data_IF_371159314340
#
_entry.id   IF_371159314340
#
_cell.length_a   1.000
_cell.length_b   1.000
_cell.length_c   1.000
_cell.angle_alpha   90.00
_cell.angle_beta   90.00
_cell.angle_gamma   90.00
#
_symmetry.space_group_name_H-M   'P 1'
#
loop_
_entity.id
_entity.type
_entity.pdbx_description
1 polymer ?
#
# COMPACT_ATOMS: atom_id res chain seq x y z
N UNK A 1 -4.76 -54.02 -5.35
CA UNK A 1 -3.38 -52.94 -6.04
C UNK A 1 -4.50 -51.86 -5.95
N UNK A 2 -5.56 -51.54 -4.23
CA UNK A 2 -6.50 -50.26 -4.29
C UNK A 2 -6.53 -49.84 -3.18
N UNK A 3 -5.85 -49.93 -2.19
CA UNK A 3 -5.32 -49.40 -0.86
C UNK A 3 -4.26 -48.37 -0.58
N UNK A 4 -3.56 -48.14 -1.51
CA UNK A 4 -1.95 -46.71 -1.59
C UNK A 4 -2.80 -45.70 -2.19
N UNK A 5 -3.86 -45.63 -2.63
CA UNK A 5 -4.56 -44.07 -3.24
C UNK A 5 -5.09 -43.02 -2.36
N UNK A 6 -5.57 -43.47 -1.12
CA UNK A 6 -6.30 -42.03 -0.41
C UNK A 6 -4.86 -41.56 0.42
N UNK A 7 -3.92 -42.38 0.59
CA UNK A 7 -2.56 -41.62 1.22
C UNK A 7 -1.78 -40.20 0.09
N UNK A 8 -1.63 -40.92 -1.11
CA UNK A 8 -1.45 -39.72 -1.79
C UNK A 8 -2.58 -38.38 -2.43
N UNK A 9 -3.51 -38.48 -1.67
CA UNK A 9 -4.71 -37.23 -1.66
C UNK A 9 -4.64 -36.76 -0.34
N UNK A 10 -4.23 -37.04 0.38
CA UNK A 10 -4.27 -36.76 1.56
C UNK A 10 -2.70 -35.65 1.95
N UNK A 11 -1.44 -36.06 1.01
CA UNK A 11 -0.19 -35.50 0.79
C UNK A 11 -0.30 -34.43 0.34
N UNK A 12 -1.58 -34.32 -0.88
CA UNK A 12 -1.38 -33.65 -1.97
C UNK A 12 -2.43 -32.45 -1.55
N UNK A 13 -2.83 -32.66 -0.59
CA UNK A 13 -3.76 -31.11 0.27
C UNK A 13 -2.93 -30.15 1.02
N UNK A 14 -2.16 -30.58 1.69
CA UNK A 14 -1.02 -29.66 2.88
C UNK A 14 -0.06 -29.09 1.77
N UNK A 15 0.59 -29.99 0.43
CA UNK A 15 1.70 -29.32 -0.18
C UNK A 15 0.92 -27.85 -1.41
N UNK A 16 -0.12 -28.30 -1.54
CA UNK A 16 -1.20 -26.95 -2.11
C UNK A 16 -0.86 -26.63 -0.96
N UNK A 17 -1.51 -26.06 -0.02
CA UNK A 17 -1.67 -25.60 1.26
C UNK A 17 -0.56 -24.40 1.50
N UNK A 18 0.66 -25.42 1.51
CA UNK A 18 2.16 -24.64 1.99
C UNK A 18 2.35 -23.45 0.36
N UNK A 19 2.37 -24.38 -0.61
CA UNK A 19 3.13 -23.81 -1.89
C UNK A 19 1.65 -22.39 -2.42
N UNK A 20 0.45 -22.06 -2.36
CA UNK A 20 -0.19 -20.96 -2.18
C UNK A 20 0.09 -20.04 -0.86
N UNK A 21 0.64 -21.04 -0.03
CA UNK A 21 1.21 -19.99 1.22
C UNK A 21 2.27 -18.98 0.74
N UNK A 22 3.17 -19.85 0.20
CA UNK A 22 4.75 -19.00 -0.03
C UNK A 22 4.16 -18.17 -0.80
N UNK A 23 3.38 -18.37 -2.02
CA UNK A 23 3.31 -17.54 -3.52
C UNK A 23 2.25 -16.30 -2.55
N UNK A 24 1.66 -16.14 -1.97
CA UNK A 24 1.04 -15.04 -1.25
C UNK A 24 2.05 -14.53 -0.36
N UNK A 25 2.50 -14.76 0.37
CA UNK A 25 3.78 -14.33 1.18
C UNK A 25 4.66 -13.36 0.06
N UNK A 26 5.31 -14.26 -0.66
CA UNK A 26 6.35 -13.78 -1.71
C UNK A 26 5.50 -12.49 -2.66
N UNK A 27 4.58 -13.29 -3.13
CA UNK A 27 3.77 -11.59 -4.30
C UNK A 27 3.67 -10.63 -3.43
N UNK A 28 2.91 -10.55 -2.26
CA UNK A 28 2.56 -9.46 -1.34
C UNK A 28 3.70 -8.56 -0.67
N UNK A 29 5.03 -9.26 0.01
CA UNK A 29 6.50 -9.06 -0.12
C UNK A 29 7.06 -8.41 -0.91
N UNK A 30 6.92 -8.80 -2.47
CA UNK A 30 7.87 -8.53 -3.68
C UNK A 30 7.16 -7.16 -4.25
N UNK A 31 5.61 -6.92 -3.91
CA UNK A 31 5.10 -6.19 -4.43
C UNK A 31 5.40 -4.94 -3.68
N UNK A 32 5.14 -5.04 -1.86
CA UNK A 32 5.32 -3.93 -1.03
C UNK A 32 6.61 -3.65 -1.18
N UNK A 33 7.99 -4.22 -1.65
CA UNK A 33 9.11 -3.84 -1.40
C UNK A 33 9.43 -3.36 -2.59
N UNK A 34 8.52 -3.33 -3.77
CA UNK A 34 9.06 -2.58 -5.36
C UNK A 34 8.26 -1.50 -5.33
N UNK A 35 6.97 -1.19 -4.57
CA UNK A 35 6.34 -0.14 -4.64
C UNK A 35 7.02 0.58 -3.75
N UNK A 36 7.34 0.65 -2.46
CA UNK A 36 7.95 1.15 -1.41
C UNK A 36 9.19 1.55 -1.69
N UNK A 37 9.82 0.52 -1.76
CA UNK A 37 11.65 0.72 -1.79
C UNK A 37 12.18 1.14 -3.16
N UNK A 38 11.63 0.61 -4.64
CA UNK A 38 12.22 1.09 -5.57
C UNK A 38 11.29 2.11 -6.20
N UNK A 39 11.75 3.59 -6.60
CA UNK A 39 11.14 4.76 -7.08
C UNK A 39 11.68 4.02 -8.61
N UNK A 40 10.66 3.06 -9.09
CA UNK A 40 10.56 2.76 -10.29
C UNK A 40 8.77 2.53 -11.01
N UNK A 41 8.61 3.09 -11.97
CA UNK A 41 7.48 2.75 -12.62
C UNK A 41 6.55 1.61 -12.61
N UNK A 42 5.73 1.50 -11.80
CA UNK A 42 5.38 0.44 -11.40
C UNK A 42 4.89 -0.50 -12.48
N UNK A 43 5.96 -2.02 -12.74
CA UNK A 43 5.97 -2.47 -14.62
C UNK A 43 4.79 -3.07 -14.28
N UNK A 44 4.05 -3.05 -15.64
CA UNK A 44 3.05 -2.90 -15.82
C UNK A 44 2.76 -4.63 -16.05
N UNK A 45 3.04 -5.70 -15.05
CA UNK A 45 2.61 -7.07 -14.83
C UNK A 45 0.79 -6.90 -13.62
N UNK A 46 0.64 -7.76 -13.67
CA UNK A 46 -1.22 -8.21 -13.14
C UNK A 46 -0.56 -8.00 -11.70
N UNK A 47 -0.03 -7.03 -10.59
CA UNK A 47 0.61 -6.81 -9.03
C UNK A 47 -1.28 -6.87 -8.47
N UNK A 48 -1.09 -7.10 -7.13
CA UNK A 48 -1.91 -7.19 -6.45
C UNK A 48 -2.55 -5.21 -5.82
N UNK A 49 -1.72 -4.48 -6.51
CA UNK A 49 -2.30 -2.86 -6.40
C UNK A 49 -2.81 -2.27 -7.88
N UNK A 50 -2.59 -2.95 -8.79
CA UNK A 50 -3.29 -3.13 -10.08
C UNK A 50 -4.62 -3.70 -10.48
N UNK A 51 -5.02 -4.65 -9.38
CA UNK A 51 -5.84 -5.70 -9.38
C UNK A 51 -7.05 -4.12 -8.42
N UNK A 52 -6.76 -4.56 -6.98
CA UNK A 52 -6.70 -3.83 -6.08
C UNK A 52 -7.78 -2.10 -6.91
N UNK A 53 -6.54 -1.26 -7.74
CA UNK A 53 -6.86 0.07 -8.08
C UNK A 53 -8.19 -0.36 -9.33
N UNK A 54 -8.18 -1.32 -10.07
CA UNK A 54 -9.39 -1.61 -11.18
C UNK A 54 -10.54 -1.95 -9.81
N UNK A 55 -10.21 -2.22 -9.01
CA UNK A 55 -11.89 -3.19 -8.27
C UNK A 55 -12.36 -1.70 -7.25
N UNK A 56 -11.11 -0.89 -6.59
CA UNK A 56 -11.43 0.30 -5.79
C UNK A 56 -11.97 1.49 -6.64
N UNK A 57 -10.96 1.74 -7.79
CA UNK A 57 -11.38 3.06 -9.06
C UNK A 57 -12.78 3.28 -9.63
N UNK A 58 -13.06 2.35 -9.82
CA UNK A 58 -14.49 2.23 -11.00
C UNK A 58 -15.86 2.21 -10.00
N UNK A 59 -16.24 2.01 -8.49
CA UNK A 59 -16.85 1.92 -7.51
C UNK A 59 -17.08 3.30 -7.45
N UNK A 60 -15.78 3.96 -7.04
CA UNK A 60 -15.05 5.36 -6.67
C UNK A 60 -15.40 6.36 -7.48
N UNK A 61 -15.19 5.98 -8.88
CA UNK A 61 -15.46 6.89 -10.05
C UNK A 61 -16.91 7.49 -10.61
N UNK A 62 -17.45 6.26 -10.24
CA UNK A 62 -19.22 6.11 -10.94
C UNK A 62 -19.59 6.61 -9.50
N UNK A 63 -19.53 6.68 -7.98
CA UNK A 63 -19.96 7.72 -7.07
C UNK A 63 -19.33 8.91 -7.46
N UNK A 64 -17.97 9.57 -7.57
CA UNK A 64 -18.24 10.53 -7.80
C UNK A 64 -18.72 11.40 -9.16
N UNK A 65 -18.65 10.31 -10.25
CA UNK A 65 -19.81 11.11 -11.31
C UNK A 65 -21.11 11.24 -11.21
N UNK A 66 -21.39 10.47 -10.37
CA UNK A 66 -23.38 10.72 -9.81
C UNK A 66 -23.34 12.12 -8.98
N UNK A 67 -22.23 13.00 -8.50
CA UNK A 67 -22.20 13.76 -7.80
C UNK A 67 -22.22 15.27 -9.02
N UNK A 68 -23.27 16.16 -8.70
CA UNK A 68 -23.57 17.27 -9.95
C UNK A 68 -23.29 18.55 -9.21
N UNK A 69 -22.51 18.11 -7.52
CA UNK A 69 -21.69 19.65 -7.06
C UNK A 69 -20.44 19.05 -7.29
N UNK A 70 -19.54 20.14 -8.30
CA UNK A 70 -18.12 20.20 -8.86
C UNK A 70 -17.43 20.02 -7.59
N UNK A 71 -17.56 21.07 -6.95
CA UNK A 71 -16.67 21.10 -5.43
C UNK A 71 -16.90 19.94 -4.50
N UNK A 72 -18.04 19.19 -4.24
CA UNK A 72 -18.07 17.98 -3.37
C UNK A 72 -16.95 16.74 -4.70
N UNK A 73 -17.52 16.70 -5.69
CA UNK A 73 -16.93 15.44 -6.64
C UNK A 73 -15.49 15.70 -6.43
N UNK A 74 -14.75 17.13 -5.97
CA UNK A 74 -13.33 17.57 -6.45
C UNK A 74 -12.93 16.70 -4.86
N UNK A 75 -13.54 17.11 -3.68
CA UNK A 75 -13.08 16.85 -2.56
C UNK A 75 -12.74 15.34 -2.67
N UNK A 76 -14.25 14.90 -2.74
CA UNK A 76 -14.05 13.56 -2.76
C UNK A 76 -12.95 12.53 -3.65
N UNK A 77 -12.63 13.25 -5.05
CA UNK A 77 -11.60 12.74 -5.80
C UNK A 77 -9.79 13.44 -4.99
N UNK A 78 -9.86 13.99 -4.39
CA UNK A 78 -9.11 14.10 -3.78
C UNK A 78 -8.31 13.18 -2.51
N UNK A 79 -9.56 12.70 -1.76
CA UNK A 79 -9.18 11.98 -0.48
C UNK A 79 -8.74 10.55 -1.48
N UNK A 80 -9.14 10.15 -2.35
CA UNK A 80 -8.95 8.97 -2.97
C UNK A 80 -7.74 8.67 -2.98
N UNK A 81 -6.52 9.46 -3.43
CA UNK A 81 -5.13 9.27 -3.76
C UNK A 81 -4.30 8.62 -2.45
N UNK A 82 -5.06 9.44 -0.86
CA UNK A 82 -4.10 8.82 0.10
C UNK A 82 -5.16 7.74 0.93
N UNK A 83 -6.04 7.74 0.54
CA UNK A 83 -6.76 6.17 1.11
C UNK A 83 -6.71 4.98 0.02
N UNK A 84 -6.27 5.05 -1.19
CA UNK A 84 -5.86 4.22 -2.19
C UNK A 84 -4.79 3.67 -1.34
N UNK A 85 -4.07 3.90 -1.12
CA UNK A 85 -2.32 3.87 -0.63
C UNK A 85 -2.85 3.00 0.87
N UNK A 86 -3.26 3.63 1.73
CA UNK A 86 -3.89 2.85 3.07
C UNK A 86 -4.62 1.66 2.97
N UNK A 87 -5.30 1.77 1.73
CA UNK A 87 -5.98 0.87 1.72
C UNK A 87 -5.02 -0.64 1.18
N UNK A 88 -4.36 -0.16 0.17
CA UNK A 88 -3.54 -1.22 -0.44
C UNK A 88 -2.82 -1.93 0.74
N UNK A 89 -1.88 -1.04 1.59
CA UNK A 89 -1.51 -1.54 2.14
C UNK A 89 -1.78 -2.48 3.28
N UNK A 90 -3.42 -2.68 3.80
CA UNK A 90 -4.17 -3.29 4.42
C UNK A 90 -4.32 -4.42 3.44
N UNK A 91 -4.63 -4.30 2.25
CA UNK A 91 -4.52 -5.91 1.42
C UNK A 91 -3.40 -6.48 1.78
N UNK A 92 -1.65 -6.09 1.87
CA UNK A 92 -0.53 -6.51 2.22
C UNK A 92 -0.57 -7.12 2.99
N UNK A 93 -0.87 -6.68 4.27
CA UNK A 93 -1.45 -7.41 5.53
C UNK A 93 -2.24 -8.04 5.29
N UNK A 94 -3.54 -8.33 4.76
CA UNK A 94 -4.45 -9.42 4.90
C UNK A 94 -4.06 -10.49 4.10
N UNK A 95 -2.76 -10.46 2.74
CA UNK A 95 -2.68 -11.53 1.81
C UNK A 95 -1.57 -12.21 3.01
N UNK A 96 -0.54 -11.50 3.47
CA UNK A 96 0.38 -12.34 4.26
C UNK A 96 0.12 -12.66 5.31
N UNK A 97 -1.07 -11.99 6.24
CA UNK A 97 -1.60 -12.92 7.35
C UNK A 97 -2.72 -14.32 6.75
N UNK A 98 -2.99 -14.19 5.70
CA UNK A 98 -3.80 -15.15 5.48
C UNK A 98 -2.33 -16.26 4.62
N UNK A 99 -1.38 -15.88 3.89
CA UNK A 99 -0.49 -16.68 3.65
C UNK A 99 0.22 -17.34 5.09
N UNK A 100 0.68 -16.42 5.71
CA UNK A 100 0.30 -17.76 7.37
C UNK A 100 -0.30 -18.29 7.79
N UNK A 101 -1.35 -18.04 7.83
CA UNK A 101 -2.22 -18.94 8.19
C UNK A 101 -2.27 -20.23 7.35
N UNK A 102 -2.38 -20.10 5.97
CA UNK A 102 -2.34 -21.43 5.04
C UNK A 102 -0.74 -22.48 5.33
N UNK A 103 0.17 -21.67 5.87
CA UNK A 103 1.18 -22.54 5.92
C UNK A 103 0.92 -23.08 7.79
N UNK A 104 0.38 -22.30 8.34
CA UNK A 104 -0.07 -22.93 10.17
C UNK A 104 -0.83 -23.90 9.76
N UNK A 105 -1.79 -23.80 8.57
CA UNK A 105 -2.73 -24.98 8.41
C UNK A 105 -1.92 -26.36 8.11
N UNK A 106 -1.16 -26.04 6.79
CA UNK A 106 -0.50 -27.11 6.35
C UNK A 106 0.72 -27.74 7.23
N UNK A 107 1.35 -27.06 8.31
CA UNK A 107 2.12 -27.40 9.46
C UNK A 107 1.54 -28.47 10.37
N UNK A 108 0.44 -28.03 10.60
CA UNK A 108 -0.11 -28.64 12.00
C UNK A 108 0.60 -28.05 13.14
N UNK A 109 0.19 -26.62 12.90
CA UNK A 109 0.81 -25.86 13.94
C UNK A 109 0.49 -26.02 15.53
N UNK A 110 -0.55 -26.52 15.69
CA UNK A 110 -1.23 -25.72 17.05
C UNK A 110 -1.08 -27.27 17.91
N UNK A 111 -0.80 -27.19 19.29
CA UNK A 111 -1.14 -28.64 20.33
C UNK A 111 -2.21 -27.74 21.40
N UNK A 112 -3.22 -28.64 21.61
CA UNK A 112 -4.30 -28.13 22.34
C UNK A 112 -5.42 -28.96 22.44
N UNK A 113 -6.67 -29.01 22.78
CA UNK A 113 -7.41 -29.98 22.61
C UNK A 113 -8.67 -29.81 21.40
N UNK A 114 -7.91 -29.29 20.08
CA UNK A 114 -8.06 -28.28 19.07
C UNK A 114 -7.62 -29.48 17.99
N UNK A 115 -7.70 -30.93 18.15
CA UNK A 115 -7.46 -31.05 17.12
C UNK A 115 -8.36 -31.10 15.89
N UNK A 116 -9.67 -30.26 16.11
CA UNK A 116 -10.45 -29.60 15.12
C UNK A 116 -10.55 -28.06 14.89
N UNK A 117 -9.02 -27.63 15.32
CA UNK A 117 -8.87 -26.48 14.61
C UNK A 117 -8.87 -25.97 13.46
N UNK A 118 -10.14 -25.55 13.09
CA UNK A 118 -10.45 -25.09 11.52
C UNK A 118 -9.86 -23.84 10.59
N UNK A 119 -9.63 -23.63 10.16
CA UNK A 119 -8.81 -22.56 9.25
C UNK A 119 -8.97 -21.07 10.03
N UNK A 120 -10.20 -20.90 10.41
CA UNK A 120 -10.59 -19.66 11.22
C UNK A 120 -9.61 -19.67 12.59
N UNK A 121 -8.89 -20.33 13.00
CA UNK A 121 -7.94 -20.23 14.00
C UNK A 121 -6.85 -20.50 13.70
N UNK A 122 -6.57 -20.64 12.21
CA UNK A 122 -5.46 -20.39 12.14
C UNK A 122 -4.92 -19.14 11.36
N UNK A 123 -6.20 -17.95 10.80
CA UNK A 123 -6.15 -17.01 10.19
C UNK A 123 -5.64 -16.08 11.56
N UNK A 124 -6.81 -16.45 12.78
CA UNK A 124 -6.77 -15.74 13.96
C UNK A 124 -5.25 -15.82 15.26
N UNK A 125 -4.69 -16.98 14.68
CA UNK A 125 -3.26 -17.13 15.08
C UNK A 125 -2.44 -16.48 14.43
N UNK A 126 -2.63 -16.29 12.84
CA UNK A 126 -1.35 -15.66 12.40
C UNK A 126 -1.63 -14.13 12.33
N UNK A 127 -3.00 -13.59 12.49
CA UNK A 127 -3.29 -12.18 12.93
C UNK A 127 -2.52 -11.88 13.77
N UNK A 128 -2.50 -12.54 14.72
CA UNK A 128 -2.17 -12.04 16.07
C UNK A 128 -0.69 -12.13 16.42
N UNK A 129 0.03 -13.21 16.08
CA UNK A 129 1.39 -13.34 15.45
C UNK A 129 1.98 -11.82 14.45
N UNK A 130 1.12 -12.08 13.67
CA UNK A 130 1.88 -10.82 12.53
C UNK A 130 1.79 -9.37 13.07
N UNK A 131 0.72 -8.86 13.92
CA UNK A 131 0.37 -8.13 14.74
C UNK A 131 1.40 -7.64 15.72
N UNK A 132 1.68 -8.47 16.33
CA UNK A 132 2.93 -9.18 17.51
C UNK A 132 1.60 -8.86 18.80
N UNK A 133 0.94 -9.02 18.81
CA UNK A 133 -0.27 -8.95 19.86
C UNK A 133 0.01 -10.23 20.21
N UNK A 134 0.04 -11.59 19.94
CA UNK A 134 0.60 -12.34 20.87
C UNK A 134 -0.36 -12.98 22.07
N UNK A 135 -1.80 -13.19 21.98
CA UNK A 135 -2.67 -13.11 22.97
C UNK A 135 -2.47 -14.52 23.47
N UNK A 136 -1.63 -15.67 23.21
CA UNK A 136 -0.97 -16.81 24.14
C UNK A 136 -2.42 -17.96 24.29
N UNK A 137 -3.34 -17.65 23.83
CA UNK A 137 -4.35 -18.74 23.78
C UNK A 137 -4.10 -19.97 22.60
N UNK A 138 -3.52 -19.63 21.38
CA UNK A 138 -3.24 -20.51 20.61
C UNK A 138 -1.56 -20.33 20.53
N UNK A 139 -0.86 -21.55 20.59
CA UNK A 139 0.76 -21.85 20.97
C UNK A 139 1.27 -23.32 19.90
N UNK A 140 1.97 -22.81 18.97
CA UNK A 140 2.79 -23.26 18.23
C UNK A 140 3.30 -24.81 19.14
N UNK A 141 3.04 -25.84 18.59
CA UNK A 141 3.59 -27.50 18.84
C UNK A 141 4.56 -27.59 19.01
N UNK A 142 5.23 -27.57 17.71
CA UNK A 142 5.90 -28.24 17.21
C UNK A 142 7.45 -26.96 16.75
N UNK A 143 8.55 -27.67 16.83
CA UNK A 143 10.34 -26.93 16.78
C UNK A 143 10.01 -26.12 14.96
N UNK A 144 9.55 -26.37 14.41
CA UNK A 144 9.06 -25.69 13.02
C UNK A 144 7.94 -25.20 12.79
N UNK A 145 6.94 -25.06 13.56
CA UNK A 145 5.89 -24.19 14.06
C UNK A 145 6.10 -22.75 14.80
N UNK A 146 6.83 -22.95 16.13
CA UNK A 146 7.87 -21.86 16.72
C UNK A 146 8.64 -21.37 15.75
N UNK A 147 9.47 -21.90 14.75
CA UNK A 147 10.45 -21.19 13.72
C UNK A 147 9.49 -20.07 12.94
N UNK A 148 8.31 -20.96 12.39
CA UNK A 148 7.35 -20.05 11.89
C UNK A 148 7.08 -19.04 12.14
N UNK A 149 6.56 -18.87 13.13
CA UNK A 149 5.83 -18.10 14.16
C UNK A 149 6.94 -16.60 14.34
N UNK A 150 8.19 -17.07 14.51
CA UNK A 150 8.78 -16.24 14.62
C UNK A 150 9.54 -15.49 13.47
N UNK A 151 9.28 -16.17 12.32
CA UNK A 151 9.68 -15.59 11.23
C UNK A 151 8.58 -14.63 10.67
N UNK A 152 7.06 -14.90 10.52
CA UNK A 152 5.69 -14.17 10.71
C UNK A 152 5.86 -13.04 11.54
N UNK A 153 6.18 -13.21 13.05
CA UNK A 153 6.43 -11.83 13.94
C UNK A 153 7.75 -11.05 13.25
N UNK A 154 8.84 -11.50 12.82
CA UNK A 154 9.65 -10.68 12.25
C UNK A 154 9.41 -10.14 11.05
N UNK A 155 9.00 -11.01 10.56
CA UNK A 155 8.04 -10.36 8.89
C UNK A 155 7.13 -8.76 9.15
N UNK A 156 6.29 -9.40 9.92
CA UNK A 156 5.25 -8.18 10.42
C UNK A 156 5.45 -7.24 11.06
N UNK A 157 6.51 -7.12 11.79
CA UNK A 157 7.50 -5.94 12.56
C UNK A 157 8.03 -5.10 11.21
N UNK A 158 8.88 -6.11 10.75
CA UNK A 158 9.29 -5.35 9.55
C UNK A 158 8.36 -4.40 8.19
N UNK A 159 7.33 -5.45 7.99
CA UNK A 159 6.37 -4.65 7.37
C UNK A 159 5.72 -3.04 8.22
N UNK A 160 5.34 -3.31 9.64
CA UNK A 160 5.18 -2.17 10.36
C UNK A 160 6.23 -1.13 9.97
N UNK A 161 7.29 -1.25 10.41
CA UNK A 161 8.30 -0.62 10.22
C UNK A 161 8.58 0.57 9.25
N UNK A 162 8.49 -0.20 8.07
CA UNK A 162 8.32 0.06 6.74
C UNK A 162 7.45 0.93 6.29
N UNK A 163 5.94 0.62 7.11
CA UNK A 163 4.63 1.38 6.86
C UNK A 163 4.83 2.78 7.39
N UNK A 164 5.50 2.69 8.80
CA UNK A 164 5.47 3.65 10.06
C UNK A 164 6.90 5.11 9.24
N UNK A 165 8.10 4.24 8.15
CA UNK A 165 8.96 4.92 7.62
C UNK A 165 8.36 5.70 6.79
N UNK A 166 7.15 4.89 5.68
CA UNK A 166 7.05 5.49 4.49
C UNK A 166 5.80 6.80 4.60
N UNK A 167 5.26 6.17 5.40
CA UNK A 167 3.45 7.69 5.52
C UNK A 167 4.20 9.02 5.56
N UNK A 168 5.46 9.14 6.64
CA UNK A 168 5.85 10.71 6.47
C UNK A 168 6.56 11.00 5.36
N UNK A 169 7.74 10.40 4.48
CA UNK A 169 7.93 10.75 2.89
C UNK A 169 6.80 10.88 1.85
N UNK A 170 5.54 10.15 1.98
CA UNK A 170 4.33 10.33 0.85
C UNK A 170 3.63 11.74 0.93
N UNK A 171 3.44 11.99 2.49
CA UNK A 171 2.85 12.91 3.11
C UNK A 171 3.79 14.51 2.58
N UNK A 172 4.76 13.90 2.77
CA UNK A 172 6.05 15.35 2.66
C UNK A 172 6.06 15.46 1.26
N UNK A 173 6.17 14.62 0.21
CA UNK A 173 6.21 14.43 -1.37
C UNK A 173 5.16 15.51 -1.68
N UNK A 174 4.07 14.94 -1.27
CA UNK A 174 2.37 15.75 -1.21
C UNK A 174 2.30 16.86 -1.09
N UNK A 175 2.80 17.41 0.37
CA UNK A 175 2.54 19.00 0.53
C UNK A 175 3.51 19.71 -0.17
N UNK A 176 5.10 19.20 -0.39
CA UNK A 176 5.91 19.95 -1.10
C UNK A 176 5.50 20.40 -2.66
N UNK A 177 4.42 19.57 -3.20
CA UNK A 177 4.07 19.87 -4.99
C UNK A 177 2.86 21.03 -4.41
N UNK A 178 1.53 20.49 -3.79
CA UNK A 178 0.76 21.72 -3.12
C UNK A 178 1.37 23.30 -2.67
N UNK A 179 2.55 23.38 -2.30
CA UNK A 179 2.79 24.78 -1.56
C UNK A 179 3.19 25.98 -2.60
N UNK A 180 3.69 25.24 -3.83
CA UNK A 180 4.19 26.06 -5.16
C UNK A 180 2.49 26.88 -5.69
N UNK A 181 1.88 25.73 -5.67
CA UNK A 181 0.46 25.94 -6.31
C UNK A 181 -0.55 26.77 -5.78
N UNK A 182 -0.32 26.73 -4.07
CA UNK A 182 -1.07 27.71 -3.37
C UNK A 182 -0.43 28.71 -3.22
N UNK A 183 0.84 29.10 -3.58
CA UNK A 183 1.57 30.30 -3.87
C UNK A 183 1.24 30.95 -4.85
N UNK A 184 0.94 30.43 -6.26
CA UNK A 184 0.46 30.46 -7.52
C UNK A 184 -0.80 31.72 -7.05
N UNK A 185 -1.68 31.08 -6.21
CA UNK A 185 -3.21 31.33 -5.59
C UNK A 185 -2.83 32.85 -5.39
N UNK A 186 -1.70 33.19 -4.58
CA UNK A 186 -1.52 34.17 -3.86
C UNK A 186 -0.75 35.70 -4.77
N UNK A 187 -0.13 34.76 -5.68
CA UNK A 187 1.01 35.36 -6.95
C UNK A 187 -0.02 36.36 -7.71
N UNK A 188 -1.12 35.31 -8.16
CA UNK A 188 -1.47 35.42 -9.70
C UNK A 188 -3.32 35.98 -9.03
N UNK A 189 -3.58 35.64 -7.65
CA UNK A 189 -4.93 36.18 -7.77
C UNK A 189 -5.91 34.50 -7.43
N UNK A 190 -7.54 34.31 -7.20
CA UNK A 190 -7.61 32.98 -7.23
C UNK A 190 -9.28 33.38 -7.87
N UNK A 191 -9.56 32.91 -9.60
CA UNK A 191 -8.95 32.21 -9.67
C UNK A 191 -7.41 32.56 -10.49
N UNK A 192 -6.42 31.72 -10.83
CA UNK A 192 -4.94 33.10 -11.15
C UNK A 192 -4.87 33.28 -12.55
N UNK A 193 -4.56 34.78 -12.60
CA UNK A 193 -4.86 35.27 -14.32
C UNK A 193 -3.21 35.90 -14.25
N UNK A 194 -2.87 35.74 -15.42
CA UNK A 194 -1.49 36.26 -15.82
C UNK A 194 -1.58 37.94 -15.98
N UNK A 195 -3.10 38.59 -16.42
CA UNK A 195 -3.05 39.58 -15.69
C UNK A 195 -2.61 40.13 -14.34
N UNK A 196 -3.16 39.62 -13.28
CA UNK A 196 -2.63 40.19 -12.09
C UNK A 196 -1.58 39.59 -11.58
N UNK A 197 -1.36 38.48 -12.11
CA UNK A 197 0.36 38.30 -12.04
C UNK A 197 1.47 39.29 -12.43
N UNK A 198 1.33 39.54 -13.24
CA UNK A 198 1.94 41.01 -14.02
C UNK A 198 1.55 42.31 -13.03
N UNK A 199 0.27 42.60 -13.02
CA UNK A 199 -0.19 43.57 -12.25
C UNK A 199 0.72 43.94 -10.62
N UNK A 200 0.74 42.11 -10.40
CA UNK A 200 1.11 42.84 -8.74
C UNK A 200 3.14 42.16 -8.98
N UNK A 201 3.77 42.00 -9.75
CA UNK A 201 5.23 41.69 -9.96
C UNK A 201 5.55 42.71 -10.70
N UNK A 202 4.88 43.82 -11.52
CA UNK A 202 5.60 44.85 -12.26
C UNK A 202 4.86 45.92 -11.53
N UNK A 203 5.90 46.26 -10.57
CA UNK A 203 5.39 47.43 -9.79
C UNK A 203 6.43 48.71 -10.55
N UNK A 204 6.25 49.11 -11.31
CA UNK A 204 7.02 50.07 -12.12
C UNK A 204 7.37 49.61 -13.46
N UNK A 205 8.59 49.87 -13.74
CA UNK A 205 9.47 49.39 -14.55
C UNK A 205 10.55 48.49 -14.19
N UNK A 206 10.59 48.35 -12.80
CA UNK A 206 11.18 47.40 -12.36
C UNK A 206 10.43 45.89 -12.41
N UNK A 207 11.18 44.66 -13.33
CA UNK A 207 10.74 43.47 -13.57
C UNK A 207 11.89 42.57 -12.85
N UNK A 208 12.59 43.13 -12.19
CA UNK A 208 13.44 42.19 -11.62
C UNK A 208 12.96 40.67 -10.68
N UNK A 209 11.71 41.46 -10.42
CA UNK A 209 11.14 40.30 -9.29
C UNK A 209 10.17 39.79 -9.82
N UNK A 210 10.06 39.76 -11.34
CA UNK A 210 8.90 39.01 -12.51
C UNK A 210 10.09 38.15 -12.87
N UNK A 211 11.19 38.01 -13.13
CA UNK A 211 12.56 37.51 -13.76
C UNK A 211 12.94 36.39 -12.76
N UNK A 212 12.87 36.91 -11.61
CA UNK A 212 13.50 35.73 -10.40
C UNK A 212 12.32 34.80 -10.10
N UNK A 213 10.72 35.14 -10.35
CA UNK A 213 9.60 34.72 -10.22
C UNK A 213 9.76 33.42 -11.24
N UNK A 214 9.95 34.15 -12.48
CA UNK A 214 9.84 32.78 -13.51
C UNK A 214 10.92 31.95 -13.61
N UNK A 215 12.37 32.61 -13.01
CA UNK A 215 13.42 31.81 -12.61
C UNK A 215 12.98 30.45 -11.89
N UNK A 216 12.50 30.63 -10.94
CA UNK A 216 12.24 30.00 -9.32
C UNK A 216 11.31 28.94 -9.96
N UNK A 217 10.40 29.08 -10.96
CA UNK A 217 9.39 28.48 -11.29
C UNK A 217 9.51 27.53 -12.61
N UNK A 218 11.01 27.67 -13.14
CA UNK A 218 11.31 27.22 -14.34
C UNK A 218 12.41 25.98 -13.51
N UNK A 219 13.36 26.42 -12.58
CA UNK A 219 13.76 25.08 -11.54
C UNK A 219 12.48 24.03 -10.88
N UNK A 220 11.41 24.32 -10.43
CA UNK A 220 10.65 23.74 -10.08
C UNK A 220 9.71 22.84 -10.95
N UNK A 221 9.59 23.09 -12.70
CA UNK A 221 9.12 22.42 -13.14
C UNK A 221 10.23 21.67 -13.54
N UNK A 222 11.42 21.99 -13.69
CA UNK A 222 12.13 21.00 -13.79
C UNK A 222 12.39 20.20 -12.82
N UNK A 223 12.63 20.48 -11.28
CA UNK A 223 12.13 19.19 -10.30
C UNK A 223 11.42 18.23 -10.67
N UNK A 224 10.35 18.95 -10.92
CA UNK A 224 9.19 18.07 -11.14
C UNK A 224 8.75 16.94 -12.33
N UNK A 225 9.51 17.44 -13.36
CA UNK A 225 9.62 16.61 -14.66
C UNK A 225 10.74 15.78 -14.66
N UNK A 226 11.66 15.93 -13.60
CA UNK A 226 12.22 15.20 -13.39
C UNK A 226 12.18 14.01 -12.01
N UNK A 227 10.87 14.29 -10.95
CA UNK A 227 10.08 12.87 -10.63
C UNK A 227 9.19 12.73 -11.19
N UNK A 228 8.69 12.77 -12.56
CA UNK A 228 7.81 12.24 -13.26
C UNK A 228 8.79 11.47 -14.24
N UNK A 229 9.67 11.33 -14.59
CA UNK A 229 10.40 11.14 -15.45
C UNK A 229 11.30 9.47 -15.11
N UNK A 230 12.02 9.93 -14.06
CA UNK A 230 12.91 8.66 -13.48
C UNK A 230 11.54 7.50 -12.82
#
# INVERSE_FOLDING_TARGET
MEYLLPDLQRAGAPALGVLAGVVLIGTALFEAFEIIVLPRRASGRLGVARFFYILTWRPYSAIARRLKNTSRRESLLSLYGPSFLLLLVGVWAAILVLGFAMLHCAVGSVSGDTQDAGFGTMLYFSGTTFFTLGLGDVVPASATSRLLTVAEAGTGFAFLALLIGYLPIVYQMFAHRETNVSLLDQRAGSPPTTAELLRRNMGGADVSQLIALLRDWEVWVGELLESHLS
#
